data_IF_522823711430
#
_entry.id   IF_522823711430
#
_cell.length_a   1.000
_cell.length_b   1.000
_cell.length_c   1.000
_cell.angle_alpha   90.00
_cell.angle_beta   90.00
_cell.angle_gamma   90.00
#
_symmetry.space_group_name_H-M   'P 1'
#
loop_
_entity.id
_entity.type
_entity.pdbx_description
1 polymer ?
#
# COMPACT_ATOMS: atom_id res chain seq x y z
N UNK A 1 3.06 -15.31 0.55
CA UNK A 1 3.48 -14.05 0.54
C UNK A 1 2.61 -13.03 0.69
N UNK A 2 1.94 -12.90 -0.90
CA UNK A 2 0.79 -11.76 -1.08
C UNK A 2 -0.04 -11.30 0.47
N UNK A 3 -0.93 -12.75 0.56
CA UNK A 3 -1.84 -12.56 1.13
C UNK A 3 -1.25 -11.75 2.72
N UNK A 4 0.05 -12.27 3.19
CA UNK A 4 0.00 -11.31 4.06
C UNK A 4 0.60 -10.29 4.33
N UNK A 5 1.02 -9.80 2.80
CA UNK A 5 1.48 -7.95 2.84
C UNK A 5 -0.02 -7.24 2.65
N UNK A 6 -1.07 -7.82 1.95
CA UNK A 6 -2.21 -7.90 1.67
C UNK A 6 -2.75 -7.18 2.90
N UNK A 7 -3.25 -8.27 4.05
CA UNK A 7 -3.38 -7.84 5.29
C UNK A 7 -2.93 -7.12 6.05
N UNK A 8 -1.08 -6.78 6.45
CA UNK A 8 -0.50 -5.87 6.46
C UNK A 8 -0.63 -4.38 5.73
N UNK A 9 -1.06 -4.12 4.53
CA UNK A 9 -1.33 -3.12 4.47
C UNK A 9 -3.37 -2.64 4.53
N UNK A 10 -4.01 -3.46 4.34
CA UNK A 10 -5.30 -3.30 5.41
C UNK A 10 -5.34 -2.91 6.41
N UNK A 11 -4.24 -3.25 7.70
CA UNK A 11 -3.94 -2.52 8.70
C UNK A 11 -3.67 -1.02 8.71
N UNK A 12 -2.60 -0.65 7.90
CA UNK A 12 -2.39 0.72 7.78
C UNK A 12 -3.32 1.57 6.81
N UNK A 13 -3.75 1.28 5.98
CA UNK A 13 -4.80 1.69 5.24
C UNK A 13 -5.94 2.85 5.85
N UNK A 14 -6.62 2.76 7.04
CA UNK A 14 -7.09 3.11 7.74
C UNK A 14 -6.73 4.60 7.63
N UNK A 15 -5.33 4.88 8.58
CA UNK A 15 -5.01 5.95 9.17
C UNK A 15 -4.02 6.41 7.60
N UNK A 16 -3.61 5.95 6.18
CA UNK A 16 -3.72 6.64 5.30
C UNK A 16 -4.88 7.58 4.93
N UNK A 17 -5.66 7.01 4.87
CA UNK A 17 -7.26 6.94 4.10
C UNK A 17 -7.46 8.67 5.26
N UNK A 18 -7.46 8.81 6.53
CA UNK A 18 -7.73 9.50 7.18
C UNK A 18 -6.71 10.71 7.29
N UNK A 19 -5.81 10.63 6.55
CA UNK A 19 -4.73 12.04 5.82
C UNK A 19 -5.06 12.17 4.60
N UNK A 20 -6.02 11.50 3.60
CA UNK A 20 -6.88 11.60 2.31
C UNK A 20 -5.97 10.71 1.72
N UNK A 21 -4.91 9.61 1.50
CA UNK A 21 -4.14 9.28 0.57
C UNK A 21 -4.86 7.61 0.90
N UNK A 22 -4.32 6.51 -0.33
CA UNK A 22 -4.82 5.09 0.26
C UNK A 22 -3.16 4.38 -0.58
N UNK A 23 -3.13 3.31 -0.49
CA UNK A 23 -2.15 2.12 -0.96
C UNK A 23 -2.88 1.09 -1.80
N UNK A 24 -2.30 0.68 -2.74
CA UNK A 24 -2.55 -0.69 -3.75
C UNK A 24 -1.57 -1.11 -4.06
N UNK A 25 -2.03 -2.27 -3.43
CA UNK A 25 -0.60 -3.50 -3.98
C UNK A 25 -0.68 -4.12 -5.28
N UNK A 26 0.80 -3.77 -5.86
CA UNK A 26 0.58 -4.28 -7.65
C UNK A 26 0.72 -5.53 -7.47
N UNK A 27 2.68 -5.92 -6.83
CA UNK A 27 2.66 -7.00 -7.59
C UNK A 27 3.68 -7.08 -5.95
N UNK A 28 3.91 -8.49 -5.61
CA UNK A 28 4.77 -9.16 -4.69
C UNK A 28 5.90 -10.36 -5.58
N UNK A 29 6.54 -9.86 -5.68
CA UNK A 29 7.92 -10.97 -6.27
C UNK A 29 8.68 -12.36 -5.30
N UNK A 30 9.11 -13.18 -5.71
CA UNK A 30 9.59 -14.26 -5.64
C UNK A 30 10.73 -13.74 -4.58
N UNK A 31 11.21 -12.76 -4.89
CA UNK A 31 12.58 -12.08 -4.22
C UNK A 31 12.09 -11.31 -3.15
N UNK A 32 10.76 -11.08 -2.64
CA UNK A 32 10.12 -10.68 -1.60
C UNK A 32 10.06 -8.84 -1.95
N UNK A 33 10.05 -8.87 -2.66
CA UNK A 33 9.46 -6.93 -3.71
C UNK A 33 8.36 -6.32 -3.42
N UNK A 34 7.72 -5.98 -2.55
CA UNK A 34 6.61 -5.72 -2.89
C UNK A 34 6.51 -4.07 -4.00
N UNK A 35 5.93 -4.04 -4.70
CA UNK A 35 5.19 -2.97 -5.65
C UNK A 35 4.09 -2.70 -5.39
N UNK A 36 4.33 -1.43 -5.05
CA UNK A 36 2.53 -0.31 -4.25
C UNK A 36 2.96 0.67 -5.99
N UNK A 37 1.76 1.20 -4.99
CA UNK A 37 0.92 2.71 -5.67
C UNK A 37 -0.23 3.19 -5.09
N UNK A 38 0.66 4.17 -4.39
CA UNK A 38 0.15 5.23 -3.46
C UNK A 38 -0.60 6.39 -4.51
N UNK A 39 -1.94 6.31 -3.82
CA UNK A 39 -3.44 7.22 -4.38
C UNK A 39 -3.51 8.45 -3.29
N UNK A 40 -4.48 8.72 -3.80
CA UNK A 40 -4.82 10.28 -2.80
C UNK A 40 -3.87 11.03 -2.93
N UNK A 41 -4.24 11.90 -1.89
CA UNK A 41 -3.22 12.95 -1.39
C UNK A 41 -2.00 12.46 -0.97
N UNK A 42 -1.62 10.97 -0.81
CA UNK A 42 -0.24 10.51 -0.98
C UNK A 42 0.44 10.05 -2.28
N UNK A 43 -0.47 10.45 -3.72
CA UNK A 43 0.10 10.36 -4.80
C UNK A 43 0.79 11.39 -5.43
N UNK A 44 0.64 12.76 -4.41
CA UNK A 44 1.62 13.78 -4.53
C UNK A 44 2.73 14.30 -3.94
N UNK A 45 2.59 13.69 -2.97
CA UNK A 45 3.59 14.11 -1.95
C UNK A 45 4.68 13.61 -2.14
N UNK A 46 6.06 14.13 -2.50
CA UNK A 46 7.46 13.99 -3.06
C UNK A 46 8.15 13.09 -1.95
#
# INVERSE_FOLDING_TARGET
>A
MKEKVAKALDEIRPSLQADGGDVELIDVTDEGIVKVKLTGACAGCP
#
